data_IF_769534449200
#
_entry.id   IF_769534449200
#
_cell.length_a   1.000
_cell.length_b   1.000
_cell.length_c   1.000
_cell.angle_alpha   90.00
_cell.angle_beta   90.00
_cell.angle_gamma   90.00
#
_symmetry.space_group_name_H-M   'P 1'
#
loop_
_entity.id
_entity.type
_entity.pdbx_description
1 polymer ?
#
# COMPACT_ATOMS: atom_id res chain seq x y z
N UNK A 1 -10.29 -3.22 -4.74
CA UNK A 1 -11.12 -2.88 -3.30
C UNK A 1 -10.38 -1.82 -2.39
N UNK A 2 -9.00 -1.74 -2.88
CA UNK A 2 -8.41 -1.05 -2.16
C UNK A 2 -7.14 -0.15 -2.61
N UNK A 3 -7.12 1.06 -3.56
CA UNK A 3 -6.64 1.79 -4.43
C UNK A 3 -5.85 2.67 -3.51
N UNK A 4 -4.72 2.82 -3.93
CA UNK A 4 -3.65 3.23 -4.04
C UNK A 4 -2.99 4.86 -4.71
N UNK A 5 -3.26 6.35 -4.45
CA UNK A 5 -2.81 6.92 -5.01
C UNK A 5 -1.68 7.88 -4.71
N UNK A 6 -1.04 8.69 -5.88
CA UNK A 6 0.01 9.23 -5.45
C UNK A 6 -0.11 10.39 -4.47
N UNK A 7 0.72 10.35 -3.58
CA UNK A 7 0.64 11.26 -2.30
C UNK A 7 0.13 10.29 -0.75
N UNK A 8 -0.35 9.20 -0.81
CA UNK A 8 -1.28 8.26 -0.45
C UNK A 8 -0.37 8.23 0.93
N UNK A 9 -0.90 7.62 2.11
CA UNK A 9 -0.44 7.21 3.20
C UNK A 9 -1.14 5.87 3.45
N UNK A 10 -0.30 4.67 3.27
CA UNK A 10 -1.69 3.51 3.07
C UNK A 10 -0.79 2.36 3.66
N UNK A 11 -1.25 1.55 5.27
CA UNK A 11 -0.86 1.34 6.08
C UNK A 11 -0.33 -0.30 5.80
N UNK A 12 0.35 -0.93 5.82
CA UNK A 12 0.37 -2.53 5.52
C UNK A 12 0.67 -2.87 6.81
N UNK A 13 -0.72 -3.79 7.90
CA UNK A 13 -0.85 -4.22 8.92
C UNK A 13 -1.32 -5.30 9.18
N UNK A 14 -0.55 -6.36 9.91
CA UNK A 14 -0.81 -7.89 10.39
C UNK A 14 0.52 -8.41 10.91
N UNK A 15 0.41 -9.60 11.07
CA UNK A 15 1.17 -10.86 11.75
C UNK A 15 2.52 -10.86 11.23
N UNK A 16 3.20 -11.28 11.98
CA UNK A 16 4.37 -11.73 11.24
C UNK A 16 4.29 -13.17 10.65
N UNK A 17 4.96 -12.99 9.69
CA UNK A 17 5.33 -13.65 8.31
C UNK A 17 3.89 -14.46 7.66
N UNK A 18 2.97 -12.83 7.29
CA UNK A 18 1.83 -12.99 6.53
C UNK A 18 2.28 -12.26 5.34
N UNK A 19 3.43 -12.03 4.85
CA UNK A 19 4.00 -11.58 3.60
C UNK A 19 4.09 -10.36 3.53
N UNK A 20 3.33 -9.22 4.33
CA UNK A 20 3.94 -7.57 4.56
C UNK A 20 4.60 -7.19 3.71
N UNK A 21 5.91 -7.46 3.84
CA UNK A 21 7.45 -7.08 3.33
C UNK A 21 7.34 -7.33 1.87
N UNK A 22 6.68 -8.33 1.62
CA UNK A 22 6.55 -9.13 0.03
C UNK A 22 5.67 -8.36 -0.64
N UNK A 23 4.70 -8.19 -0.24
CA UNK A 23 3.76 -6.86 -0.82
C UNK A 23 3.81 -5.44 -1.06
N UNK A 24 5.18 -5.34 -0.06
CA UNK A 24 5.65 -4.19 -0.25
C UNK A 24 6.84 -3.95 -1.28
N UNK A 25 7.63 -5.17 -1.35
CA UNK A 25 8.49 -5.16 -2.26
C UNK A 25 8.16 -5.51 -4.25
N UNK A 26 7.15 -6.28 -4.05
CA UNK A 26 5.79 -6.57 -5.60
C UNK A 26 5.46 -5.21 -5.62
N UNK A 27 5.07 -4.05 -4.72
CA UNK A 27 4.65 -2.81 -4.89
C UNK A 27 5.99 -1.97 -5.60
N UNK A 28 7.02 -2.31 -5.00
CA UNK A 28 8.15 -1.12 -6.07
C UNK A 28 8.93 -2.30 -7.14
N UNK A 29 8.46 -3.06 -7.12
CA UNK A 29 8.76 -4.05 -8.37
C UNK A 29 8.15 -4.03 -9.40
N UNK A 30 6.87 -3.19 -9.63
CA UNK A 30 5.98 -2.72 -10.48
C UNK A 30 5.86 -1.01 -10.74
N UNK A 31 6.59 -0.80 -9.78
CA UNK A 31 7.15 0.85 -10.37
C UNK A 31 8.26 0.62 -10.89
N UNK A 32 8.75 -1.00 -11.56
CA UNK A 32 10.08 -0.17 -12.62
C UNK A 32 10.19 0.82 -14.03
N UNK A 33 9.00 0.64 -14.00
CA UNK A 33 8.83 1.70 -16.21
C UNK A 33 7.88 2.69 -15.28
N UNK A 34 7.26 2.78 -13.71
CA UNK A 34 6.20 3.90 -14.16
C UNK A 34 6.88 5.15 -13.88
N UNK A 35 8.02 5.36 -13.70
CA UNK A 35 8.69 6.52 -13.22
C UNK A 35 8.69 7.22 -12.04
N UNK A 36 8.06 6.40 -11.44
CA UNK A 36 8.06 6.69 -9.73
C UNK A 36 9.56 5.78 -9.46
N UNK A 37 9.78 6.84 -8.37
CA UNK A 37 11.16 6.49 -7.90
C UNK A 37 10.96 5.88 -6.28
N UNK A 38 11.45 4.85 -6.22
CA UNK A 38 11.56 3.63 -4.90
C UNK A 38 12.55 4.24 -3.90
N UNK A 39 11.92 4.19 -2.77
CA UNK A 39 12.66 3.87 -1.86
C UNK A 39 12.37 2.83 -0.42
N UNK A 40 12.97 1.82 0.09
CA UNK A 40 12.78 0.67 0.61
C UNK A 40 14.15 1.04 1.79
N UNK A 41 13.04 1.45 3.14
CA UNK A 41 13.91 1.42 4.73
C UNK A 41 13.39 0.54 5.59
N UNK A 42 14.85 -0.42 5.40
CA UNK A 42 14.67 -1.23 6.82
C UNK A 42 15.51 -0.85 7.85
N UNK A 43 14.26 -1.68 9.23
CA UNK A 43 14.99 -0.33 10.23
C UNK A 43 14.81 -1.84 11.24
N UNK A 44 15.90 -2.57 11.83
CA UNK A 44 15.87 -3.30 12.85
C UNK A 44 15.48 -4.68 11.93
N UNK A 45 15.69 -4.94 10.77
CA UNK A 45 15.29 -5.72 9.99
C UNK A 45 16.78 -6.99 10.44
N UNK A 46 16.76 -8.46 9.90
CA UNK A 46 18.23 -9.81 10.09
C UNK A 46 19.51 -8.59 8.65
N UNK A 47 20.10 -9.10 8.93
CA UNK A 47 20.86 -8.65 7.61
C UNK A 47 20.81 -9.24 6.41
N UNK A 48 20.73 -10.68 6.50
CA UNK A 48 20.15 -11.44 5.69
C UNK A 48 18.73 -11.59 5.16
N UNK A 49 17.74 -11.05 5.31
CA UNK A 49 16.51 -10.86 5.04
C UNK A 49 16.91 -9.43 4.22
N UNK A 50 17.43 -8.68 4.52
CA UNK A 50 17.57 -7.33 3.80
C UNK A 50 18.41 -8.21 2.34
N UNK A 51 19.47 -8.44 2.73
CA UNK A 51 20.49 -9.00 1.63
C UNK A 51 19.37 -9.80 0.48
N UNK A 52 18.72 -11.08 1.21
CA UNK A 52 17.47 -11.38 0.13
C UNK A 52 16.83 -10.40 -0.55
N UNK A 53 16.12 -9.50 -0.04
CA UNK A 53 15.41 -8.74 -0.80
C UNK A 53 16.25 -7.63 -1.63
N UNK A 54 17.26 -7.19 -1.11
CA UNK A 54 17.87 -6.44 -2.30
C UNK A 54 18.44 -7.75 -3.83
N UNK A 55 18.83 -8.68 -3.40
CA UNK A 55 18.91 -9.28 -4.46
C UNK A 55 17.87 -9.76 -5.23
N UNK A 56 16.60 -10.07 -4.86
CA UNK A 56 15.17 -10.19 -5.46
C UNK A 56 14.94 -8.87 -5.95
N UNK A 57 15.35 -7.79 -5.46
CA UNK A 57 15.25 -6.06 -6.31
C UNK A 57 15.72 -6.26 -7.97
N UNK A 58 17.29 -6.52 -7.16
CA UNK A 58 18.22 -6.70 -8.37
C UNK A 58 17.77 -8.11 -9.47
N UNK A 59 17.16 -9.15 -8.99
CA UNK A 59 16.50 -10.06 -10.01
C UNK A 59 15.59 -9.50 -11.15
N UNK A 60 14.55 -9.00 -10.33
CA UNK A 60 13.39 -8.14 -11.20
C UNK A 60 13.80 -6.80 -11.67
N UNK A 61 15.33 -6.50 -11.88
CA UNK A 61 15.07 -5.33 -12.95
C UNK A 61 14.91 -4.05 -11.77
N UNK A 62 14.29 -3.74 -10.60
CA UNK A 62 13.86 -3.11 -10.13
C UNK A 62 14.68 -2.11 -8.98
N UNK A 63 15.98 -2.53 -8.34
CA UNK A 63 17.20 -1.92 -7.94
C UNK A 63 17.52 -1.24 -8.58
N UNK A 64 17.88 -0.74 -9.54
CA UNK A 64 18.16 0.67 -10.79
C UNK A 64 17.13 1.60 -10.14
N UNK A 65 16.02 1.89 -10.05
CA UNK A 65 15.13 2.82 -9.54
C UNK A 65 14.82 2.34 -8.32
N UNK A 66 15.58 2.43 -7.00
CA UNK A 66 15.28 2.18 -5.95
C UNK A 66 16.76 2.28 -4.89
N UNK A 67 16.40 3.13 -3.67
CA UNK A 67 17.18 3.79 -2.88
C UNK A 67 16.67 2.97 -1.68
N UNK A 68 18.20 1.75 -1.36
CA UNK A 68 17.49 1.06 -0.27
C UNK A 68 18.13 1.51 0.93
N UNK A 69 17.64 2.24 1.96
CA UNK A 69 18.18 2.69 3.63
C UNK A 69 18.25 1.20 4.45
N UNK A 70 19.34 1.37 4.99
CA UNK A 70 19.31 0.02 6.24
C UNK A 70 20.20 0.75 7.57
N UNK A 71 19.01 0.38 8.15
CA UNK A 71 19.72 -0.09 9.81
C UNK A 71 19.38 -1.48 10.04
N UNK A 72 20.68 -2.03 10.39
CA UNK A 72 20.35 -3.44 11.21
C UNK A 72 19.97 -3.94 12.23
N UNK A 73 19.26 -4.54 12.72
CA UNK A 73 19.18 -5.18 14.05
C UNK A 73 19.96 -4.94 15.37
N UNK A 74 21.58 -5.34 14.76
CA UNK A 74 22.27 -4.80 15.23
C UNK A 74 23.01 -3.35 15.58
N UNK A 75 22.67 -2.49 14.74
CA UNK A 75 23.17 -1.15 14.84
C UNK A 75 22.51 -0.52 15.96
N UNK A 76 22.81 0.80 16.27
CA UNK A 76 22.47 1.17 17.59
C UNK A 76 20.88 1.62 17.61
N UNK A 77 20.07 2.26 18.53
CA UNK A 77 18.64 2.38 18.68
C UNK A 77 18.98 3.84 17.78
N UNK A 78 19.78 4.38 17.80
CA UNK A 78 19.60 6.23 16.88
C UNK A 78 19.61 5.88 15.79
N UNK A 79 20.43 4.89 15.36
CA UNK A 79 20.22 4.91 13.60
C UNK A 79 19.30 4.44 13.39
N UNK A 80 18.41 3.29 14.28
CA UNK A 80 17.34 2.54 13.88
C UNK A 80 16.04 3.93 13.93
N UNK A 81 16.54 4.41 14.92
CA UNK A 81 15.37 5.62 15.06
C UNK A 81 15.18 6.66 14.14
N UNK A 82 16.51 7.11 13.20
CA UNK A 82 16.76 7.61 12.21
C UNK A 82 16.27 7.37 11.03
N UNK A 83 16.93 6.51 10.39
CA UNK A 83 16.43 5.82 9.37
C UNK A 83 15.21 6.25 8.23
N UNK A 84 13.98 5.98 8.96
CA UNK A 84 13.07 6.37 7.94
C UNK A 84 12.77 7.73 7.95
N UNK A 85 13.53 9.08 8.81
CA UNK A 85 13.71 10.37 8.61
C UNK A 85 14.32 10.85 7.27
N UNK A 86 15.81 9.83 7.43
CA UNK A 86 16.84 9.79 6.20
C UNK A 86 15.95 9.65 5.40
N UNK A 87 15.52 8.09 4.77
CA UNK A 87 14.86 7.50 3.56
C UNK A 87 13.87 8.48 3.10
N UNK A 88 12.92 9.02 4.19
CA UNK A 88 11.76 10.08 3.75
C UNK A 88 12.82 11.10 3.26
N UNK A 89 13.84 11.84 3.76
CA UNK A 89 14.51 13.06 3.01
C UNK A 89 14.88 12.81 1.55
N UNK A 90 15.07 11.56 1.38
CA UNK A 90 15.53 11.21 -0.06
C UNK A 90 14.74 10.87 -1.10
N UNK A 91 13.24 10.87 -0.66
CA UNK A 91 11.93 11.08 -1.54
C UNK A 91 11.72 11.99 -1.39
N UNK A 92 11.62 13.14 -0.54
CA UNK A 92 11.37 13.99 -0.66
C UNK A 92 11.82 15.39 -1.46
N UNK A 93 13.14 14.80 -2.05
CA UNK A 93 14.07 15.34 -3.56
C UNK A 93 13.46 15.45 -4.77
N UNK A 94 12.70 13.70 -4.96
CA UNK A 94 11.91 13.70 -5.98
C UNK A 94 10.73 14.69 -5.83
N UNK A 95 9.99 14.37 -4.82
CA UNK A 95 8.95 15.19 -4.25
C UNK A 95 8.48 17.03 -4.76
N UNK A 96 9.87 17.31 -4.47
CA UNK A 96 9.93 18.74 -4.24
C UNK A 96 10.60 19.37 -5.53
N UNK A 97 10.99 18.10 -6.35
CA UNK A 97 11.30 18.74 -7.67
C UNK A 97 10.31 18.41 -9.35
N UNK A 98 9.12 18.06 -8.46
CA UNK A 98 8.01 17.24 -9.62
C UNK A 98 7.94 16.31 -10.01
N UNK A 99 8.69 15.20 -9.41
CA UNK A 99 8.67 13.82 -9.49
C UNK A 99 7.79 13.21 -8.60
N UNK A 100 7.55 11.79 -8.74
CA UNK A 100 6.60 10.87 -8.29
C UNK A 100 7.70 9.88 -7.26
N UNK A 101 7.46 9.60 -6.12
CA UNK A 101 8.05 9.07 -5.13
C UNK A 101 7.21 7.65 -4.40
N UNK A 102 8.01 6.70 -4.35
CA UNK A 102 7.18 5.56 -3.53
C UNK A 102 8.05 5.14 -2.17
N UNK A 103 7.65 5.38 -0.86
CA UNK A 103 9.13 4.88 0.23
C UNK A 103 8.20 3.94 1.18
N UNK A 104 8.96 2.77 1.26
CA UNK A 104 8.56 1.90 2.46
C UNK A 104 9.17 1.25 3.64
N UNK A 105 8.32 1.55 4.51
CA UNK A 105 8.97 1.71 5.70
C UNK A 105 9.21 0.20 6.51
N UNK A 106 10.14 -0.71 6.60
CA UNK A 106 9.91 -2.07 7.32
C UNK A 106 10.81 -2.01 8.67
N UNK A 107 10.39 -1.73 9.57
CA UNK A 107 9.04 -1.61 10.11
C UNK A 107 8.94 -0.74 11.28
N UNK A 108 7.69 0.71 10.95
CA UNK A 108 7.91 1.62 12.06
C UNK A 108 7.39 0.80 13.70
N UNK A 109 6.86 -0.78 13.76
CA UNK A 109 7.15 -0.86 15.10
C UNK A 109 8.33 -1.28 15.73
N UNK A 110 8.89 -1.45 15.29
CA UNK A 110 11.10 -2.09 15.66
C UNK A 110 11.06 0.12 15.80
N UNK A 111 10.75 0.46 14.84
CA UNK A 111 11.38 2.19 14.89
C UNK A 111 10.85 2.73 16.22
N UNK A 112 9.31 2.24 16.63
CA UNK A 112 8.68 3.28 17.82
C UNK A 112 9.46 2.09 19.29
N UNK A 113 9.82 1.23 18.95
CA UNK A 113 10.83 0.31 19.92
C UNK A 113 12.46 0.75 20.10
N UNK A 114 12.70 1.39 18.71
CA UNK A 114 14.68 2.01 19.27
C UNK A 114 13.85 2.98 19.83
N UNK A 115 12.81 4.19 19.43
CA UNK A 115 12.50 5.68 20.33
C UNK A 115 12.52 5.57 21.40
N UNK A 116 12.02 4.10 22.08
CA UNK A 116 11.45 3.80 23.48
C UNK A 116 12.62 3.41 24.31
N UNK A 117 13.49 2.79 23.43
CA UNK A 117 14.83 2.57 24.24
C UNK A 117 15.95 3.40 24.36
N UNK A 118 15.89 4.55 23.98
CA UNK A 118 16.35 5.97 23.88
C UNK A 118 15.65 6.39 25.23
N UNK A 119 14.27 6.66 24.70
CA UNK A 119 13.60 7.50 25.49
C UNK A 119 13.36 7.10 27.54
N UNK A 120 13.58 5.97 27.50
CA UNK A 120 14.37 4.92 28.75
C UNK A 120 15.25 5.38 29.63
N UNK A 121 16.47 5.09 28.08
CA UNK A 121 18.03 5.68 29.24
C UNK A 121 17.73 7.22 29.61
N UNK A 122 16.88 8.02 28.71
CA UNK A 122 17.21 9.20 28.84
C UNK A 122 16.15 9.75 29.74
N UNK A 123 15.85 8.88 31.05
CA UNK A 123 14.66 8.73 32.34
C UNK A 123 13.26 9.57 31.67
N UNK A 124 13.33 9.72 30.20
CA UNK A 124 11.74 10.10 30.37
C UNK A 124 10.69 9.67 31.35
N UNK A 125 9.55 10.16 31.37
CA UNK A 125 8.50 9.34 31.95
C UNK A 125 7.94 8.06 30.89
N UNK A 126 7.37 7.34 31.14
CA UNK A 126 7.01 6.49 30.12
C UNK A 126 5.73 6.55 30.29
N UNK A 127 4.14 6.47 29.11
CA UNK A 127 3.28 5.95 29.27
C UNK A 127 2.53 4.57 28.91
N UNK A 128 1.68 3.98 28.03
CA UNK A 128 0.90 2.90 27.60
C UNK A 128 2.36 2.27 27.28
N UNK A 129 2.23 1.13 27.89
CA UNK A 129 3.09 -0.06 26.84
C UNK A 129 4.53 0.42 27.39
N UNK A 130 4.72 0.94 28.15
CA UNK A 130 6.26 2.31 28.09
C UNK A 130 6.99 2.71 27.16
N UNK A 131 5.84 2.83 26.16
CA UNK A 131 6.08 3.95 25.29
C UNK A 131 6.24 5.55 25.70
N UNK A 132 6.50 6.42 25.16
CA UNK A 132 6.92 7.82 25.75
C UNK A 132 6.06 8.50 25.06
N UNK A 133 5.06 9.29 25.80
CA UNK A 133 3.75 10.00 25.52
C UNK A 133 4.08 11.09 23.93
N UNK A 134 5.41 10.96 23.26
CA UNK A 134 5.45 11.94 22.18
C UNK A 134 5.71 10.71 20.58
N UNK A 135 5.19 9.70 21.45
CA UNK A 135 5.23 8.34 20.16
C UNK A 135 4.53 8.57 19.17
N UNK A 136 3.16 9.13 19.05
CA UNK A 136 2.27 9.43 18.45
C UNK A 136 3.11 10.87 17.23
N UNK A 137 3.79 11.47 18.25
CA UNK A 137 4.26 12.67 17.38
C UNK A 137 5.33 12.35 16.25
N UNK A 138 6.07 11.10 17.19
CA UNK A 138 7.32 10.37 16.55
C UNK A 138 7.06 10.27 14.94
N UNK A 139 5.36 9.57 14.73
CA UNK A 139 5.25 9.09 13.21
C UNK A 139 4.82 9.78 12.69
N UNK A 140 3.50 10.64 13.14
CA UNK A 140 2.85 11.67 12.84
C UNK A 140 3.78 12.57 11.68
N UNK A 141 4.81 13.22 12.53
CA UNK A 141 6.13 14.28 11.85
C UNK A 141 6.37 13.35 10.47
N UNK A 142 6.77 11.56 10.92
CA UNK A 142 7.15 11.23 9.57
C UNK A 142 6.49 10.80 8.45
N UNK A 143 5.07 10.30 8.68
CA UNK A 143 4.49 10.11 8.15
C UNK A 143 3.48 11.50 7.14
N UNK A 144 3.10 12.77 7.40
CA UNK A 144 2.82 14.00 7.24
C UNK A 144 3.31 14.35 6.12
N UNK A 145 4.81 14.05 5.91
CA UNK A 145 6.04 14.43 5.41
C UNK A 145 5.38 13.71 3.58
N UNK A 146 4.84 12.03 3.46
CA UNK A 146 4.20 12.09 2.56
C UNK A 146 3.37 12.17 2.20
N UNK A 147 2.72 13.39 1.12
CA UNK A 147 2.13 13.82 0.43
C UNK A 147 1.96 14.23 -1.01
N UNK A 148 1.14 14.78 -1.52
CA UNK A 148 1.17 15.10 -2.78
C UNK A 148 1.30 17.19 -2.60
N UNK A 149 2.30 17.85 -3.67
CA UNK A 149 2.38 19.12 -3.46
C UNK A 149 1.86 19.69 -4.56
N UNK A 150 1.37 21.09 -4.65
CA UNK A 150 0.95 21.78 -6.07
C UNK A 150 1.66 22.27 -6.88
N UNK A 151 1.46 22.55 -8.04
CA UNK A 151 2.70 22.98 -9.20
C UNK A 151 3.39 24.79 -8.66
N UNK A 152 2.74 25.19 -8.01
CA UNK A 152 3.13 26.22 -7.39
C UNK A 152 4.21 26.68 -6.25
N UNK A 153 3.75 25.33 -5.32
CA UNK A 153 5.39 25.08 -4.47
C UNK A 153 6.79 24.32 -4.99
N UNK A 154 6.01 23.90 -6.49
CA UNK A 154 7.50 23.00 -6.85
C UNK A 154 7.93 23.95 -7.70
N UNK A 155 7.29 24.85 -8.27
CA UNK A 155 8.10 26.08 -9.12
C UNK A 155 8.44 26.90 -8.17
N UNK A 156 8.38 27.45 -7.08
CA UNK A 156 8.53 28.18 -6.17
C UNK A 156 9.87 27.32 -5.47
N UNK A 157 10.41 26.39 -4.70
CA UNK A 157 10.96 24.80 -4.53
C UNK A 157 12.29 24.95 -5.65
N UNK A 158 11.70 25.05 -6.82
CA UNK A 158 12.83 24.74 -7.64
C UNK A 158 13.26 26.46 -8.94
N UNK A 159 12.99 27.58 -8.05
CA UNK A 159 13.27 28.39 -8.72
C UNK A 159 12.63 28.93 -9.88
N UNK A 160 11.65 28.22 -10.38
CA UNK A 160 11.47 27.84 -12.06
C UNK A 160 11.47 27.21 -13.19
N UNK A 161 12.51 26.10 -12.71
CA UNK A 161 13.01 25.41 -13.35
C UNK A 161 12.23 24.09 -13.70
N UNK A 162 10.89 23.69 -12.93
CA UNK A 162 10.43 22.88 -13.02
C UNK A 162 8.48 24.00 -12.83
N UNK A 163 8.13 23.59 -14.23
CA UNK A 163 6.63 24.85 -14.29
C UNK A 163 5.89 23.33 -14.97
N UNK A 164 4.38 24.00 -14.00
CA UNK A 164 2.99 22.80 -14.40
C UNK A 164 3.32 21.85 -13.42
N UNK A 165 4.23 21.03 -13.03
CA UNK A 165 4.37 19.81 -12.34
C UNK A 165 4.25 19.76 -11.22
N UNK A 166 3.61 18.61 -10.03
CA UNK A 166 3.12 18.31 -9.31
C UNK A 166 4.04 16.88 -8.79
N UNK A 167 4.22 17.02 -8.03
CA UNK A 167 5.31 15.91 -7.18
C UNK A 167 4.51 14.87 -6.19
N UNK A 168 5.15 13.96 -6.29
CA UNK A 168 4.04 13.35 -4.77
C UNK A 168 5.11 12.24 -4.03
N UNK A 169 5.28 12.25 -2.74
CA UNK A 169 6.01 11.11 -1.99
C UNK A 169 4.87 9.90 -1.31
N UNK A 170 4.48 8.78 -2.14
CA UNK A 170 3.49 8.00 -1.21
C UNK A 170 4.79 7.13 -0.54
N UNK A 171 3.77 6.94 0.59
CA UNK A 171 4.02 5.85 1.90
C UNK A 171 3.67 4.41 1.97
N UNK A 172 4.03 3.80 2.21
CA UNK A 172 3.18 2.03 2.61
C UNK A 172 4.51 2.09 3.72
N UNK A 173 3.93 2.88 4.86
CA UNK A 173 4.39 2.14 6.42
C UNK A 173 4.03 0.45 6.45
N UNK A 174 4.90 -0.24 7.01
CA UNK A 174 4.75 -1.82 7.68
C UNK A 174 4.30 -1.51 9.49
N UNK A 175 3.36 -1.78 9.93
CA UNK A 175 3.76 -2.23 11.03
C UNK A 175 3.19 -3.65 11.31
N UNK A 176 3.83 -4.47 12.63
CA UNK A 176 3.25 -6.03 12.70
C UNK A 176 2.22 -5.69 14.56
N UNK A 177 1.78 -6.57 13.95
CA UNK A 177 1.10 -6.89 15.37
C UNK A 177 1.43 -8.16 16.30
N UNK A 178 0.78 -8.04 17.16
CA UNK A 178 0.88 -9.43 18.09
C UNK A 178 -0.26 -10.14 18.16
N UNK A 179 -0.54 -10.82 17.71
CA UNK A 179 -1.73 -12.07 17.58
C UNK A 179 -2.77 -11.61 17.09
N UNK A 180 -2.80 -10.75 15.46
CA UNK A 180 -3.95 -9.73 15.47
C UNK A 180 -4.38 -8.71 16.46
N UNK A 181 -3.86 -8.64 17.36
CA UNK A 181 -3.95 -7.25 18.63
C UNK A 181 -3.86 -5.90 17.34
N UNK A 182 -4.77 -5.50 16.61
CA UNK A 182 -5.11 -3.93 16.32
C UNK A 182 -5.39 -2.84 17.61
N UNK A 183 -5.52 -3.17 18.76
CA UNK A 183 -6.24 -2.57 19.84
C UNK A 183 -4.46 -2.16 20.93
N UNK A 184 -3.64 -2.73 20.14
CA UNK A 184 -2.15 -2.44 20.88
C UNK A 184 -1.90 -0.94 20.71
N UNK A 185 -0.85 -0.38 21.30
CA UNK A 185 -0.98 1.06 21.60
C UNK A 185 -0.04 1.88 20.42
N UNK A 186 1.02 1.58 19.13
CA UNK A 186 1.55 1.84 18.08
C UNK A 186 0.70 1.27 16.93
N UNK A 187 0.26 0.10 17.22
CA UNK A 187 -1.17 0.09 15.91
C UNK A 187 -2.27 1.17 15.74
N UNK A 188 -2.77 1.02 16.89
CA UNK A 188 -3.55 2.37 17.20
C UNK A 188 -3.45 3.54 16.63
N UNK A 189 -2.06 4.02 16.75
CA UNK A 189 -1.73 5.64 16.42
C UNK A 189 -1.29 5.88 15.03
N UNK A 190 -0.59 4.70 14.31
CA UNK A 190 -0.02 4.58 13.40
C UNK A 190 -1.58 4.70 12.22
N UNK A 191 -2.57 3.77 12.43
CA UNK A 191 -4.06 3.65 11.40
C UNK A 191 -4.52 5.24 11.67
N UNK A 192 -4.19 5.56 12.81
CA UNK A 192 -4.98 7.09 12.72
C UNK A 192 -4.52 8.27 11.85
N UNK A 193 -2.90 8.08 11.68
CA UNK A 193 -2.53 9.03 11.28
C UNK A 193 -2.45 8.52 9.77
N UNK A 194 -2.40 6.96 8.94
CA UNK A 194 -2.70 7.24 7.85
C UNK A 194 -3.80 7.21 6.72
N UNK A 195 -3.86 7.40 6.47
CA UNK A 195 -5.07 7.47 4.87
C UNK A 195 -6.10 6.52 4.34
N UNK A 196 -5.47 5.18 5.02
CA UNK A 196 -6.04 4.00 4.90
C UNK A 196 -5.06 2.61 5.86
N UNK A 197 -5.35 1.24 5.33
CA UNK A 197 -5.29 -0.21 5.66
C UNK A 197 -5.17 -1.10 4.85
N UNK A 198 -4.56 -1.98 4.95
CA UNK A 198 -4.29 -3.00 4.48
C UNK A 198 -4.01 -4.35 5.63
N UNK A 199 -4.96 -5.07 5.97
CA UNK A 199 -4.94 -5.82 6.61
C UNK A 199 -4.15 -6.91 6.97
N UNK A 200 -3.61 -8.22 6.44
CA UNK A 200 -2.98 -9.36 6.45
C UNK A 200 -3.71 -10.22 7.47
N UNK A 201 -4.39 -10.87 7.27
CA UNK A 201 -5.01 -11.78 8.52
C UNK A 201 -4.73 -13.26 8.00
N UNK A 202 -3.91 -13.72 9.45
CA UNK A 202 -2.61 -15.06 9.40
C UNK A 202 -3.60 -16.75 8.95
N UNK A 203 -5.10 -16.39 9.44
CA UNK A 203 -5.86 -17.05 8.86
C UNK A 203 -5.95 -17.66 7.48
N UNK A 204 -6.44 -16.63 6.87
CA UNK A 204 -6.31 -16.16 5.42
C UNK A 204 -4.97 -16.65 4.90
N UNK A 205 -3.86 -16.26 5.05
CA UNK A 205 -2.94 -17.02 5.02
C UNK A 205 -1.99 -18.37 4.74
N UNK A 206 -2.55 -18.67 6.03
CA UNK A 206 -2.49 -20.24 6.43
C UNK A 206 -4.14 -20.92 5.38
N UNK A 207 -5.07 -20.21 5.09
CA UNK A 207 -5.90 -21.21 4.05
C UNK A 207 -5.15 -21.06 3.06
N UNK A 208 -4.02 -20.87 2.25
CA UNK A 208 -3.84 -20.82 1.36
C UNK A 208 -3.84 -19.21 0.55
N UNK A 209 -4.40 -18.75 0.61
CA UNK A 209 -4.86 -17.19 0.22
C UNK A 209 -4.18 -16.16 0.29
N UNK A 210 -3.68 -16.00 -1.32
CA UNK A 210 -2.02 -14.94 -1.42
C UNK A 210 -2.67 -14.02 -1.94
N UNK A 211 -2.61 -12.88 -1.77
CA UNK A 211 -2.41 -12.19 -0.84
C UNK A 211 -3.48 -12.21 0.30
N UNK A 212 -3.20 -12.41 1.33
CA UNK A 212 -4.02 -12.30 2.80
C UNK A 212 -4.74 -11.58 3.20
N UNK A 213 -5.47 -10.38 2.03
CA UNK A 213 -5.85 -9.20 2.51
C UNK A 213 -7.91 -9.42 2.78
N UNK A 214 -7.84 -8.70 4.02
CA UNK A 214 -9.06 -8.81 5.28
C UNK A 214 -9.72 -7.97 4.16
N UNK A 215 -11.04 -8.05 3.37
CA UNK A 215 -11.61 -7.20 2.59
C UNK A 215 -12.89 -5.90 3.53
N UNK A 216 -12.59 -6.32 4.62
CA UNK A 216 -13.67 -6.08 5.71
C UNK A 216 -13.24 -5.08 6.66
N UNK A 217 -11.59 -5.17 6.90
CA UNK A 217 -11.27 -4.64 7.93
C UNK A 217 -9.87 -3.59 7.11
N UNK A 218 -9.81 -3.96 6.01
CA UNK A 218 -8.99 -2.96 4.89
C UNK A 218 -9.57 -2.18 4.60
N UNK A 219 -9.20 -0.30 4.47
CA UNK A 219 -10.08 0.15 3.98
C UNK A 219 -9.14 1.41 2.98
N UNK A 220 -9.10 2.03 1.94
CA UNK A 220 -8.52 2.91 1.33
C UNK A 220 -9.41 4.50 1.84
N UNK A 221 -9.04 5.17 2.57
CA UNK A 221 -10.04 6.74 2.68
C UNK A 221 -10.33 7.63 1.53
N UNK A 222 -9.12 7.64 0.70
CA UNK A 222 -9.15 8.20 -0.63
C UNK A 222 -10.21 7.75 -1.83
N UNK A 223 -10.32 6.30 -1.51
CA UNK A 223 -11.65 5.44 -2.51
C UNK A 223 -11.05 5.58 -3.97
N UNK A 224 -12.36 5.61 -4.43
CA UNK A 224 -12.59 5.57 -6.05
C UNK A 224 -11.63 7.13 -6.54
N UNK A 225 -11.39 7.45 -6.19
CA UNK A 225 -10.18 9.25 -6.62
C UNK A 225 -9.07 8.73 -7.16
N UNK A 226 -8.59 7.52 -6.69
CA UNK A 226 -7.24 7.17 -6.81
C UNK A 226 -7.41 6.09 -8.02
N UNK A 227 -8.61 4.96 -8.04
CA UNK A 227 -8.67 4.32 -9.92
C UNK A 227 -8.55 5.33 -10.93
N UNK A 228 -8.24 4.41 -12.35
CA UNK A 228 -8.09 4.53 -13.15
C UNK A 228 -9.92 4.35 -13.74
N UNK A 229 -10.17 5.15 -14.32
CA UNK A 229 -11.53 5.56 -15.08
C UNK A 229 -12.34 4.21 -15.77
N UNK A 230 -11.54 2.96 -15.92
CA UNK A 230 -11.84 1.78 -16.14
C UNK A 230 -12.29 1.07 -15.08
N UNK A 231 -11.41 1.23 -14.13
CA UNK A 231 -11.32 0.10 -12.66
C UNK A 231 -12.16 0.63 -11.95
N UNK A 232 -12.90 2.20 -11.95
CA UNK A 232 -13.97 2.44 -11.01
C UNK A 232 -15.48 2.41 -11.79
N UNK A 233 -15.36 1.78 -13.03
CA UNK A 233 -16.25 1.36 -13.69
C UNK A 233 -16.62 -0.12 -13.35
N UNK A 234 -15.71 -0.74 -13.93
CA UNK A 234 -15.49 -2.39 -13.56
C UNK A 234 -16.56 -3.09 -11.67
N UNK A 235 -17.43 -3.62 -11.94
CA UNK A 235 -18.21 -3.82 -10.93
C UNK A 235 -17.31 -4.95 -9.85
N UNK A 236 -16.89 -4.22 -8.75
CA UNK A 236 -16.11 -4.98 -7.74
C UNK A 236 -17.40 -5.73 -7.07
N UNK A 237 -17.78 -7.26 -7.32
CA UNK A 237 -18.10 -7.92 -6.26
C UNK A 237 -18.27 -7.72 -4.66
N UNK A 238 -18.93 -7.28 -3.99
CA UNK A 238 -18.98 -7.18 -2.37
C UNK A 238 -17.97 -8.16 -1.70
N UNK A 239 -16.95 -8.52 -1.93
CA UNK A 239 -16.85 -9.49 -0.93
C UNK A 239 -16.92 -9.49 0.04
N UNK A 240 -17.06 -8.15 0.78
CA UNK A 240 -17.20 -8.12 2.67
C UNK A 240 -18.64 -8.51 3.05
N UNK A 241 -19.99 -8.43 1.98
CA UNK A 241 -20.99 -9.43 1.89
C UNK A 241 -21.39 -10.39 1.68
N UNK A 242 -20.67 -11.05 0.76
CA UNK A 242 -20.28 -12.22 0.46
C UNK A 242 -19.85 -13.09 2.01
N UNK A 243 -18.84 -12.55 2.31
CA UNK A 243 -18.24 -13.20 3.58
C UNK A 243 -19.67 -12.99 4.90
N UNK A 244 -19.94 -11.89 4.96
CA UNK A 244 -21.04 -12.08 6.21
C UNK A 244 -22.44 -13.17 6.36
N UNK A 245 -22.50 -13.21 4.84
CA UNK A 245 -23.56 -14.05 4.40
C UNK A 245 -23.13 -15.39 4.81
N UNK A 246 -21.49 -15.43 4.09
CA UNK A 246 -21.06 -17.36 4.25
C UNK A 246 -20.87 -17.72 6.07
N UNK A 247 -20.78 -16.41 6.88
CA UNK A 247 -20.73 -16.60 8.27
C UNK A 247 -22.26 -16.71 8.76
N UNK A 248 -22.90 -15.54 8.49
CA UNK A 248 -24.25 -16.05 8.94
C UNK A 248 -24.50 -17.11 8.36
N UNK A 249 -24.72 -17.82 7.22
CA UNK A 249 -25.17 -19.47 7.34
C UNK A 249 -24.52 -20.56 8.43
N UNK A 250 -23.20 -20.09 8.78
CA UNK A 250 -22.80 -21.04 9.61
C UNK A 250 -23.34 -21.77 10.73
N UNK A 251 -23.90 -20.95 11.12
CA UNK A 251 -24.97 -21.11 12.23
C UNK A 251 -25.91 -21.41 12.51
N UNK A 252 -25.97 -22.75 13.27
CA UNK A 252 -27.08 -23.64 13.14
C UNK A 252 -28.59 -23.35 13.37
N UNK A 253 -29.30 -22.05 14.09
CA UNK A 253 -30.17 -22.00 14.23
C UNK A 253 -31.22 -21.23 13.59
N UNK A 254 -30.87 -20.61 12.03
CA UNK A 254 -31.55 -20.32 11.31
C UNK A 254 -31.41 -20.35 10.11
N UNK A 255 -31.62 -21.74 9.81
CA UNK A 255 -31.99 -22.39 8.17
C UNK A 255 -33.08 -22.15 7.70
N UNK A 256 -34.00 -20.65 6.68
CA UNK A 256 -34.11 -20.27 6.18
C UNK A 256 -34.03 -20.89 4.50
N UNK A 257 -34.82 -21.69 4.25
CA UNK A 257 -35.00 -22.38 2.74
C UNK A 257 -35.15 -21.18 1.55
N UNK A 258 -34.30 -20.65 1.52
CA UNK A 258 -33.79 -19.59 0.49
C UNK A 258 -32.91 -20.53 -0.89
N UNK A 259 -33.95 -21.74 -1.32
CA UNK A 259 -33.61 -22.22 -2.92
C UNK A 259 -32.90 -21.06 -3.88
N UNK A 260 -31.98 -21.88 -4.37
CA UNK A 260 -31.47 -20.99 -5.43
C UNK A 260 -32.53 -21.02 -6.41
N UNK A 261 -33.09 -20.25 -6.72
CA UNK A 261 -34.15 -19.83 -7.98
C UNK A 261 -32.84 -20.98 -9.06
N UNK A 262 -33.10 -21.86 -9.83
CA UNK A 262 -32.24 -22.19 -11.19
C UNK A 262 -32.04 -21.06 -11.73
N UNK A 263 -31.08 -20.47 -12.11
CA UNK A 263 -30.53 -19.37 -13.34
C UNK A 263 -31.70 -19.53 -14.74
N UNK A 264 -33.02 -19.49 -15.10
CA UNK A 264 -33.80 -20.07 -15.68
C UNK A 264 -34.29 -18.90 -15.87
N UNK A 265 -34.59 -17.36 -16.02
CA UNK A 265 -35.27 -16.66 -16.45
C UNK A 265 -34.90 -15.25 -16.67
N UNK A 266 -34.30 -15.66 -17.87
CA UNK A 266 -33.84 -14.17 -18.91
C UNK A 266 -35.58 -13.39 -19.15
N UNK A 267 -35.85 -12.72 -18.10
CA UNK A 267 -37.01 -11.58 -18.80
C UNK A 267 -35.52 -10.58 -18.92
N UNK A 268 -35.34 -10.37 -20.31
CA UNK A 268 -35.18 -9.57 -21.15
C UNK A 268 -35.26 -8.02 -20.42
N UNK A 269 -34.09 -7.16 -19.63
CA UNK A 269 -34.13 -5.81 -19.74
C UNK A 269 -33.37 -5.86 -20.32
N UNK A 270 -32.97 -5.47 -21.94
CA UNK A 270 -31.77 -4.53 -22.52
C UNK A 270 -32.25 -3.06 -21.76
N UNK A 271 -31.34 -2.91 -21.26
CA UNK A 271 -31.15 -1.25 -21.68
C UNK A 271 -29.75 -1.34 -22.75
N UNK A 272 -29.65 -0.48 -23.95
CA UNK A 272 -29.61 -0.36 -24.87
C UNK A 272 -27.89 0.19 -24.56
N UNK A 273 -27.32 0.09 -23.31
CA UNK A 273 -25.62 0.66 -23.11
C UNK A 273 -25.11 -0.77 -22.86
N UNK A 274 -25.38 -1.78 -22.69
CA UNK A 274 -24.62 -2.71 -22.40
C UNK A 274 -24.50 -3.76 -23.72
N UNK A 275 -25.02 -3.29 -25.09
CA UNK A 275 -24.72 -3.84 -26.45
C UNK A 275 -23.45 -2.85 -26.89
N UNK A 276 -22.93 -2.67 -26.38
CA UNK A 276 -21.34 -1.76 -26.84
C UNK A 276 -20.74 -2.00 -26.24
N UNK A 277 -20.90 -2.27 -24.79
CA UNK A 277 -19.57 -2.84 -24.03
C UNK A 277 -19.11 -4.30 -24.00
N UNK A 278 -19.43 -5.32 -24.32
CA UNK A 278 -19.77 -6.96 -24.72
C UNK A 278 -18.30 -6.94 -26.38
N UNK A 279 -18.67 -5.81 -26.96
CA UNK A 279 -18.03 -5.78 -28.08
C UNK A 279 -16.39 -5.29 -27.71
N UNK A 280 -16.40 -4.25 -27.15
CA UNK A 280 -15.31 -3.58 -26.45
C UNK A 280 -14.23 -4.91 -25.82
N UNK A 281 -14.35 -5.67 -25.04
CA UNK A 281 -14.18 -6.56 -24.37
C UNK A 281 -13.70 -8.13 -25.07
N UNK A 282 -14.76 -8.23 -25.95
CA UNK A 282 -14.01 -9.11 -27.25
C UNK A 282 -13.37 -8.86 -27.91
N UNK A 283 -12.85 -7.48 -28.19
CA UNK A 283 -11.59 -6.84 -29.45
C UNK A 283 -10.39 -7.09 -28.67
N UNK A 284 -10.28 -6.85 -27.19
CA UNK A 284 -9.04 -7.04 -26.51
C UNK A 284 -8.78 -8.45 -26.12
N UNK A 285 -9.87 -9.58 -26.29
CA UNK A 285 -9.15 -11.05 -25.73
C UNK A 285 -9.04 -11.69 -26.86
N UNK A 286 -9.06 -10.41 -28.14
CA UNK A 286 -8.26 -11.32 -29.86
C UNK A 286 -7.28 -10.81 -29.67
N UNK A 287 -6.85 -9.24 -28.81
CA UNK A 287 -5.42 -8.12 -29.54
C UNK A 287 -4.38 -9.22 -28.51
N UNK A 288 -5.23 -10.02 -27.55
CA UNK A 288 -4.04 -10.47 -26.50
C UNK A 288 -3.16 -11.93 -26.52
N UNK A 289 -3.98 -12.58 -27.77
CA UNK A 289 -3.90 -14.19 -28.38
C UNK A 289 -2.89 -14.41 -29.44
N UNK A 290 -2.95 -12.50 -30.16
CA UNK A 290 -2.08 -12.82 -31.34
C UNK A 290 -1.11 -11.93 -31.67
N UNK A 291 -0.26 -11.99 -31.45
CA UNK A 291 0.90 -10.95 -31.05
C UNK A 291 1.69 -10.77 -32.56
N UNK A 292 0.92 -9.97 -33.47
CA UNK A 292 1.61 -9.41 -34.29
C UNK A 292 0.91 -8.02 -34.59
N UNK A 293 2.37 -7.30 -34.80
CA UNK A 293 2.57 -5.41 -34.70
C UNK A 293 2.37 -5.32 -36.12
N UNK A 294 0.64 -4.94 -36.60
CA UNK A 294 0.84 -3.75 -38.50
C UNK A 294 -0.29 -2.45 -37.97
N UNK A 295 1.14 -1.95 -38.06
CA UNK A 295 1.08 -0.27 -38.46
C UNK A 295 0.12 0.06 -39.17
N UNK A 296 -1.36 0.72 -39.09
CA UNK A 296 -1.96 1.46 -40.22
C UNK A 296 -1.92 3.29 -39.63
N UNK A 297 -0.83 3.92 -40.43
CA UNK A 297 -1.29 5.12 -40.84
C UNK A 297 -2.63 5.84 -40.53
N UNK A 298 -3.11 6.66 -40.40
CA UNK A 298 -4.16 7.54 -40.38
C UNK A 298 -3.94 9.05 -41.33
N UNK A 299 -3.98 9.29 -42.33
CA UNK A 299 -4.09 11.09 -42.87
C UNK A 299 -5.32 11.69 -42.17
N UNK A 300 -5.73 12.75 -42.59
CA UNK A 300 -7.09 13.32 -41.89
C UNK A 300 -7.87 13.99 -43.36
N UNK A 301 -9.16 14.03 -43.12
CA UNK A 301 -10.27 14.04 -43.68
C UNK A 301 -11.52 14.64 -42.90
#
# INVERSE_FOLDING_TARGET
MIPIGRGQRELIIGDRQTGKTALAIDAIINQRDSGIKCVYVAIGQKASTISNVVRKLEEHGALANTIVVVATASESAALQYLAPYAGCAMGEYFRDRGEDALIVYDDLSKQAVAYRQISLLLRRPPGREAFPGDVFYLHSRLLERAARVNAEYVEAFTKGEVKGKTGSLTALPIIETQAGDVSAFVPTNVISITDGQIFLETNLFNAGIRPAVNPGISVSRVGGAAQTKIMRNCPVVSVPRWRSIVNWRRSPSLHPTLTMQPANSWTTVRSDRAAETETVCADVRRAAVSGSVRSRTWLPG
#
